data_IF_698883150920
#
_entry.id   IF_698883150920
#
_cell.length_a   1.000
_cell.length_b   1.000
_cell.length_c   1.000
_cell.angle_alpha   90.00
_cell.angle_beta   90.00
_cell.angle_gamma   90.00
#
_symmetry.space_group_name_H-M   'P 1'
#
loop_
_entity.id
_entity.type
_entity.pdbx_description
1 polymer ?
#
# COMPACT_ATOMS: atom_id res chain seq x y z
N UNK A 1 -48.47 20.45 -4.81
CA UNK A 1 -47.42 20.67 -3.56
C UNK A 1 -46.64 19.04 -2.68
N UNK A 2 -45.50 19.38 -2.85
CA UNK A 2 -44.45 17.80 -2.35
C UNK A 2 -44.66 17.93 -1.02
N UNK A 3 -45.04 16.93 -0.59
CA UNK A 3 -45.28 16.06 0.68
C UNK A 3 -43.54 16.02 0.84
N UNK A 4 -43.59 16.92 2.52
CA UNK A 4 -42.00 16.42 3.07
C UNK A 4 -42.10 14.75 3.63
N UNK A 5 -41.78 13.87 3.17
CA UNK A 5 -41.50 13.11 3.67
C UNK A 5 -40.69 12.94 5.13
N UNK A 6 -41.04 12.59 6.52
CA UNK A 6 -40.55 13.28 8.14
C UNK A 6 -39.61 12.17 7.73
N UNK A 7 -38.58 12.37 8.71
CA UNK A 7 -37.54 11.37 8.74
C UNK A 7 -37.78 10.47 9.90
N UNK A 8 -37.96 9.50 9.93
CA UNK A 8 -38.15 8.39 10.63
C UNK A 8 -37.26 8.95 12.12
N UNK A 9 -38.64 8.75 13.15
CA UNK A 9 -37.98 9.40 14.78
C UNK A 9 -37.07 8.03 15.10
N UNK A 10 -36.00 8.48 16.16
CA UNK A 10 -35.44 7.29 16.19
C UNK A 10 -35.46 7.47 17.88
N UNK A 11 -36.49 6.49 18.22
CA UNK A 11 -37.01 6.14 19.30
C UNK A 11 -36.74 4.42 20.27
N UNK A 12 -35.54 4.10 19.57
CA UNK A 12 -35.52 2.68 20.36
C UNK A 12 -33.81 3.18 20.92
N UNK A 13 -34.01 2.58 22.14
CA UNK A 13 -32.88 2.91 23.53
C UNK A 13 -32.24 1.47 23.22
N UNK A 14 -30.87 1.43 23.62
CA UNK A 14 -30.26 0.47 23.63
C UNK A 14 -28.85 0.65 24.73
N UNK A 15 -29.06 -0.01 25.77
CA UNK A 15 -27.90 -0.10 27.02
C UNK A 15 -26.54 -1.02 26.59
N UNK A 16 -25.54 -0.26 26.39
CA UNK A 16 -23.96 -0.99 26.32
C UNK A 16 -23.39 -0.55 27.95
N UNK A 17 -23.10 -1.85 28.51
CA UNK A 17 -22.22 -1.60 29.69
C UNK A 17 -20.61 -1.56 29.13
N UNK A 18 -20.44 -0.61 29.74
CA UNK A 18 -18.69 -0.19 29.85
C UNK A 18 -17.77 -0.04 30.93
N UNK A 19 -16.92 -0.66 30.71
CA UNK A 19 -15.71 -0.38 32.13
C UNK A 19 -15.37 0.99 32.24
N UNK A 20 -14.70 1.53 33.58
CA UNK A 20 -14.30 2.77 33.28
C UNK A 20 -13.36 3.23 32.13
N UNK A 21 -12.65 2.55 32.04
CA UNK A 21 -11.17 2.83 30.46
C UNK A 21 -12.26 2.81 29.13
N UNK A 22 -13.30 2.01 29.23
CA UNK A 22 -13.68 2.15 27.76
C UNK A 22 -14.70 3.37 27.43
N UNK A 23 -15.40 3.61 28.74
CA UNK A 23 -16.16 4.89 28.61
C UNK A 23 -15.66 6.31 28.47
N UNK A 24 -14.02 6.28 28.79
CA UNK A 24 -13.12 6.96 29.09
C UNK A 24 -12.71 7.40 27.32
N UNK A 25 -12.33 6.36 26.69
CA UNK A 25 -12.15 5.99 25.55
C UNK A 25 -13.53 6.67 24.72
N UNK A 26 -14.34 6.47 24.38
CA UNK A 26 -16.20 6.49 23.79
C UNK A 26 -16.00 7.51 23.55
N UNK A 27 -15.56 8.33 25.01
CA UNK A 27 -15.85 9.87 25.67
C UNK A 27 -14.77 11.06 24.66
N UNK A 28 -14.10 10.07 24.57
CA UNK A 28 -12.63 10.79 23.76
C UNK A 28 -13.02 10.81 22.94
N UNK A 29 -13.28 9.46 21.81
CA UNK A 29 -13.22 9.63 20.20
C UNK A 29 -14.59 10.71 19.87
N UNK A 30 -15.62 10.66 20.70
CA UNK A 30 -16.81 11.03 20.74
C UNK A 30 -16.71 12.92 20.41
N UNK A 31 -15.70 12.98 21.12
CA UNK A 31 -15.34 14.79 20.91
C UNK A 31 -15.56 15.76 19.27
N UNK A 32 -15.28 14.76 18.36
CA UNK A 32 -15.49 14.99 17.16
C UNK A 32 -17.21 14.97 16.50
N UNK A 33 -17.68 14.60 17.09
CA UNK A 33 -19.33 14.02 16.94
C UNK A 33 -20.06 14.80 17.73
N UNK A 34 -20.75 15.58 17.43
CA UNK A 34 -22.08 15.97 18.06
C UNK A 34 -23.02 15.34 19.24
N UNK A 35 -22.71 13.76 19.28
CA UNK A 35 -23.53 13.04 20.29
C UNK A 35 -22.82 11.78 20.18
N UNK A 36 -22.16 11.11 21.18
CA UNK A 36 -21.52 9.98 21.20
C UNK A 36 -22.50 8.94 20.37
N UNK A 37 -23.76 8.57 20.49
CA UNK A 37 -24.24 7.81 19.46
C UNK A 37 -24.76 8.31 18.38
N UNK A 38 -24.29 9.81 18.03
CA UNK A 38 -24.13 9.89 16.55
C UNK A 38 -22.80 9.01 16.17
N UNK A 39 -21.46 9.00 16.93
CA UNK A 39 -20.24 8.33 16.65
C UNK A 39 -20.61 6.84 16.53
N UNK A 40 -21.00 6.19 17.62
CA UNK A 40 -21.59 4.72 17.79
C UNK A 40 -22.45 4.09 16.69
N UNK A 41 -23.55 4.98 16.11
CA UNK A 41 -24.43 4.64 14.82
C UNK A 41 -23.46 4.61 13.45
N UNK A 42 -22.03 5.34 13.51
CA UNK A 42 -21.52 5.56 12.30
C UNK A 42 -20.36 4.75 12.61
N UNK A 43 -20.32 4.63 13.23
CA UNK A 43 -19.29 3.36 13.95
C UNK A 43 -19.72 1.80 13.80
N UNK A 44 -20.68 1.43 13.72
CA UNK A 44 -21.67 0.50 13.86
C UNK A 44 -21.82 0.18 11.89
N UNK A 45 -22.06 1.84 11.24
CA UNK A 45 -22.78 1.51 10.57
C UNK A 45 -21.46 0.91 9.38
N UNK A 46 -20.28 1.66 9.61
CA UNK A 46 -18.38 1.49 9.00
C UNK A 46 -18.29 -0.01 9.32
N UNK A 47 -18.12 -0.31 10.44
CA UNK A 47 -17.88 -1.98 10.93
C UNK A 47 -18.94 -3.34 10.67
N UNK A 48 -19.89 -3.10 10.12
CA UNK A 48 -21.19 -3.57 9.69
C UNK A 48 -20.45 -3.81 8.25
N UNK A 49 -19.97 -3.17 7.49
CA UNK A 49 -19.73 -3.18 5.99
C UNK A 49 -18.78 -4.41 5.57
N UNK A 50 -19.22 -4.89 5.41
CA UNK A 50 -17.92 -6.07 4.34
C UNK A 50 -17.47 -5.68 3.56
N UNK A 51 -17.21 -4.23 2.67
CA UNK A 51 -16.58 -3.45 2.08
C UNK A 51 -15.66 -3.21 2.72
N UNK A 52 -15.68 -2.36 3.84
CA UNK A 52 -14.34 -1.73 4.85
C UNK A 52 -13.73 -3.07 5.26
N UNK A 53 -14.24 -3.95 5.13
CA UNK A 53 -13.63 -5.62 6.02
C UNK A 53 -12.51 -5.85 4.70
N UNK A 54 -13.60 -5.90 3.33
CA UNK A 54 -13.09 -6.38 2.32
C UNK A 54 -11.72 -5.30 1.97
N UNK A 55 -12.13 -3.83 2.02
CA UNK A 55 -11.18 -3.24 2.29
C UNK A 55 -9.88 -2.95 2.37
N UNK A 56 -9.93 -3.37 3.78
CA UNK A 56 -8.55 -3.45 4.58
C UNK A 56 -7.89 -4.72 4.42
N UNK A 57 -8.50 -5.95 3.96
CA UNK A 57 -7.75 -7.19 3.56
C UNK A 57 -7.13 -6.88 1.93
N UNK A 58 -7.95 -5.79 1.07
CA UNK A 58 -7.36 -5.46 -0.03
C UNK A 58 -6.21 -4.56 0.10
N UNK A 59 -5.98 -3.81 1.09
CA UNK A 59 -5.07 -3.12 1.43
C UNK A 59 -3.86 -3.93 2.03
N UNK A 60 -4.31 -4.76 2.93
CA UNK A 60 -3.53 -5.47 3.07
C UNK A 60 -2.53 -6.34 1.86
N UNK A 61 -3.18 -6.89 1.37
CA UNK A 61 -2.64 -7.79 -0.02
C UNK A 61 -1.83 -6.75 -0.95
N UNK A 62 -2.50 -5.34 -0.99
CA UNK A 62 -1.31 -4.76 -1.94
C UNK A 62 -0.01 -4.01 -1.21
N UNK A 63 -0.35 -4.11 0.17
CA UNK A 63 0.96 -4.11 1.26
C UNK A 63 1.69 -5.15 1.07
N UNK A 64 1.34 -6.44 0.98
CA UNK A 64 2.11 -7.99 0.79
C UNK A 64 2.57 -7.60 -0.76
N UNK A 65 2.11 -7.49 -1.39
CA UNK A 65 2.35 -7.23 -3.14
C UNK A 65 3.91 -6.19 -2.95
N UNK A 66 3.55 -5.17 -2.86
CA UNK A 66 4.55 -4.41 -2.79
C UNK A 66 5.90 -4.87 -1.75
N UNK A 67 5.99 -5.47 -0.75
CA UNK A 67 7.27 -5.61 -0.12
C UNK A 67 7.82 -6.60 -1.10
N UNK A 68 7.32 -7.81 -1.30
CA UNK A 68 7.39 -9.30 -2.26
C UNK A 68 7.86 -8.43 -3.63
N UNK A 69 7.10 -7.43 -4.63
CA UNK A 69 8.11 -6.88 -5.39
C UNK A 69 9.24 -5.98 -5.74
N UNK A 70 9.39 -5.06 -4.23
CA UNK A 70 10.36 -4.31 -3.87
C UNK A 70 11.80 -5.45 -3.91
N UNK A 71 11.20 -6.51 -2.89
CA UNK A 71 12.41 -7.55 -2.82
C UNK A 71 12.95 -7.96 -4.08
N UNK A 72 12.00 -8.55 -4.84
CA UNK A 72 12.19 -9.43 -6.04
C UNK A 72 13.12 -7.97 -7.08
N UNK A 73 12.62 -7.09 -7.56
CA UNK A 73 13.78 -6.09 -7.70
C UNK A 73 14.82 -5.87 -7.57
N UNK A 74 15.63 -6.22 -6.14
CA UNK A 74 16.48 -6.31 -5.60
C UNK A 74 17.83 -7.48 -5.62
N UNK A 75 16.97 -8.44 -5.90
CA UNK A 75 17.58 -9.53 -6.42
C UNK A 75 18.27 -9.75 -8.04
N UNK A 76 17.05 -9.23 -8.48
CA UNK A 76 17.11 -9.01 -9.73
C UNK A 76 18.40 -8.28 -10.09
N UNK A 77 18.14 -6.96 -9.40
CA UNK A 77 19.31 -5.87 -9.71
C UNK A 77 20.86 -6.64 -9.16
N UNK A 78 20.55 -7.55 -8.02
CA UNK A 78 22.20 -7.81 -7.43
C UNK A 78 22.63 -9.17 -8.36
N UNK A 79 21.74 -9.89 -9.21
CA UNK A 79 22.08 -11.07 -9.97
C UNK A 79 22.56 -10.14 -11.59
N UNK A 80 21.94 -8.63 -11.99
CA UNK A 80 22.75 -8.47 -13.06
C UNK A 80 23.99 -7.55 -12.43
N UNK A 81 24.01 -7.20 -11.45
CA UNK A 81 25.51 -6.52 -11.36
C UNK A 81 26.31 -7.79 -10.97
N UNK A 82 25.87 -8.80 -10.63
CA UNK A 82 27.15 -9.87 -10.72
C UNK A 82 27.14 -10.21 -12.38
N UNK A 83 26.37 -10.62 -12.88
CA UNK A 83 26.52 -10.86 -14.54
C UNK A 83 27.52 -9.84 -15.07
N UNK A 84 27.02 -8.48 -14.82
CA UNK A 84 27.91 -7.40 -15.18
C UNK A 84 29.85 -7.50 -14.93
N UNK A 85 29.96 -7.49 -13.70
CA UNK A 85 31.22 -7.97 -13.11
C UNK A 85 31.72 -9.54 -13.80
N UNK A 86 30.78 -10.57 -13.97
CA UNK A 86 31.60 -12.10 -14.44
C UNK A 86 32.02 -11.17 -15.89
N UNK A 87 31.05 -10.78 -16.66
CA UNK A 87 31.53 -10.11 -18.02
C UNK A 87 32.82 -9.00 -17.63
N UNK A 88 32.64 -8.12 -17.02
CA UNK A 88 34.41 -7.25 -17.23
C UNK A 88 35.64 -8.71 -16.87
N UNK A 89 35.71 -9.03 -15.99
CA UNK A 89 36.67 -10.06 -15.35
C UNK A 89 36.84 -10.63 -17.07
N UNK A 90 35.74 -11.70 -17.79
CA UNK A 90 35.96 -12.45 -18.75
C UNK A 90 36.83 -11.83 -19.57
N UNK A 91 36.10 -10.05 -19.84
CA UNK A 91 36.96 -9.18 -20.94
C UNK A 91 38.66 -9.06 -20.41
N UNK A 92 38.76 -9.09 -19.17
CA UNK A 92 40.25 -8.65 -18.74
C UNK A 92 41.01 -9.94 -19.51
N UNK A 93 40.50 -10.81 -19.12
CA UNK A 93 40.94 -12.47 -19.13
C UNK A 93 40.99 -12.47 -20.87
N UNK A 94 40.63 -11.55 -21.36
CA UNK A 94 40.76 -11.28 -23.01
C UNK A 94 39.49 -12.87 -23.88
N UNK A 95 38.41 -13.50 -22.66
CA UNK A 95 37.55 -14.32 -23.20
C UNK A 95 36.15 -13.55 -23.16
N UNK A 96 35.94 -12.56 -23.40
CA UNK A 96 34.87 -11.96 -24.46
C UNK A 96 35.34 -10.32 -24.68
N UNK A 97 35.29 -10.27 -25.59
CA UNK A 97 35.52 -9.04 -26.26
C UNK A 97 35.12 -7.75 -25.70
N UNK A 98 35.48 -6.82 -25.64
CA UNK A 98 35.81 -5.43 -24.98
C UNK A 98 34.69 -4.67 -25.77
N UNK A 99 34.91 -4.54 -26.94
CA UNK A 99 34.22 -4.25 -27.75
C UNK A 99 32.80 -4.72 -27.90
N UNK A 100 32.54 -5.74 -27.95
CA UNK A 100 31.14 -6.75 -27.29
C UNK A 100 30.23 -6.35 -26.28
N UNK A 101 31.13 -6.05 -25.19
CA UNK A 101 30.66 -5.66 -24.16
C UNK A 101 30.18 -4.12 -24.06
N UNK A 102 31.19 -3.24 -24.29
CA UNK A 102 30.88 -2.25 -24.91
C UNK A 102 29.31 -1.44 -25.51
N UNK A 103 29.63 -2.08 -27.14
CA UNK A 103 28.63 -1.87 -28.25
C UNK A 103 27.05 -3.12 -28.18
N UNK A 104 26.90 -4.06 -27.56
CA UNK A 104 26.15 -4.68 -27.37
C UNK A 104 25.57 -4.95 -26.14
N UNK A 105 26.43 -5.03 -24.58
CA UNK A 105 26.08 -5.61 -23.31
C UNK A 105 25.58 -4.44 -22.95
N UNK A 106 26.58 -3.37 -22.93
CA UNK A 106 26.35 -2.08 -22.08
C UNK A 106 25.01 -1.23 -22.24
N UNK A 107 24.44 -1.57 -23.88
CA UNK A 107 23.61 -0.83 -23.85
C UNK A 107 22.44 -1.50 -23.64
N UNK A 108 21.77 -2.99 -23.62
CA UNK A 108 20.98 -3.49 -22.52
C UNK A 108 20.51 -3.74 -21.68
N UNK A 109 21.94 -4.02 -20.79
CA UNK A 109 21.75 -3.85 -19.60
C UNK A 109 21.54 -2.63 -18.80
N UNK A 110 21.69 -1.55 -19.61
CA UNK A 110 21.78 -0.05 -19.57
C UNK A 110 19.82 0.05 -19.28
N UNK A 111 18.90 -0.51 -20.58
CA UNK A 111 17.62 -0.02 -20.86
C UNK A 111 17.36 -0.99 -19.77
N UNK A 112 17.60 -2.05 -19.44
CA UNK A 112 17.10 -3.49 -18.39
C UNK A 112 17.14 -2.54 -16.55
N UNK A 113 18.45 -1.86 -16.74
CA UNK A 113 18.74 -1.33 -15.06
C UNK A 113 17.47 0.18 -15.45
N UNK A 114 17.30 0.66 -16.29
CA UNK A 114 16.51 1.72 -16.24
C UNK A 114 15.28 1.66 -16.23
N UNK A 115 14.53 0.29 -16.75
CA UNK A 115 13.08 -0.38 -16.70
C UNK A 115 12.97 -0.51 -15.22
N UNK A 116 14.05 -1.13 -14.40
CA UNK A 116 13.99 -1.31 -13.00
C UNK A 116 13.42 -0.55 -12.36
N UNK A 117 14.44 0.87 -12.53
CA UNK A 117 14.32 2.13 -12.01
C UNK A 117 13.08 2.76 -11.67
N UNK A 118 12.40 2.92 -13.08
CA UNK A 118 11.24 2.94 -13.40
C UNK A 118 10.15 2.30 -12.80
N UNK A 119 10.10 0.96 -12.88
CA UNK A 119 9.46 0.07 -11.84
C UNK A 119 9.35 0.78 -10.68
N UNK A 120 10.49 0.69 -9.81
CA UNK A 120 10.45 1.45 -8.32
C UNK A 120 10.26 2.56 -7.85
N UNK A 121 10.32 3.29 -9.33
CA UNK A 121 9.81 5.03 -8.97
C UNK A 121 8.07 4.95 -8.36
N UNK A 122 7.44 3.54 -9.71
CA UNK A 122 6.09 4.18 -9.63
C UNK A 122 5.49 2.94 -8.50
N UNK A 123 6.15 1.93 -8.01
CA UNK A 123 6.66 1.64 -6.71
C UNK A 123 6.02 2.41 -5.78
N UNK A 124 7.39 3.45 -5.48
CA UNK A 124 7.62 4.15 -4.43
C UNK A 124 6.40 5.14 -4.38
N UNK A 125 6.16 5.88 -5.93
CA UNK A 125 4.39 6.77 -6.04
C UNK A 125 3.18 5.95 -5.32
N UNK A 126 2.93 4.65 -5.81
CA UNK A 126 1.86 4.28 -5.13
C UNK A 126 2.43 3.61 -3.71
N UNK A 127 3.04 3.52 -3.09
CA UNK A 127 3.41 3.69 -1.43
C UNK A 127 2.92 5.44 -1.01
N UNK A 128 3.52 6.17 -1.76
CA UNK A 128 3.24 7.45 -1.38
C UNK A 128 1.65 7.80 -1.04
N UNK A 129 1.32 7.40 -2.37
CA UNK A 129 -0.46 7.20 -2.48
C UNK A 129 -1.50 6.59 -1.03
N UNK A 130 -0.99 5.66 -1.23
CA UNK A 130 -1.69 4.32 -0.05
C UNK A 130 -0.99 5.29 1.69
N UNK A 131 0.19 5.49 1.91
CA UNK A 131 0.52 6.13 2.89
C UNK A 131 -0.15 7.49 3.38
N UNK A 132 -1.27 8.11 2.30
CA UNK A 132 -1.69 9.13 2.01
C UNK A 132 -3.15 8.73 2.64
N UNK A 133 -3.15 7.85 2.37
CA UNK A 133 -5.17 7.02 2.47
C UNK A 133 -5.16 6.93 4.43
#
# INVERSE_FOLDING_TARGET
>A
MKQRTRKPIRSIEQKVRLTTEEYEMFRKKSECYHTMAGMIRDAVRLFDDKATKRKLESMTEVKDFYVRFDQRLGWIGSNLNQAQHRANELAIEGQLSSDYIRQILEPEVGETLQLIREMRSDLEKLRQHLLKL
#
